data_IF_898882422886
#
_entry.id   IF_898882422886
#
_cell.length_a   1.000
_cell.length_b   1.000
_cell.length_c   1.000
_cell.angle_alpha   90.00
_cell.angle_beta   90.00
_cell.angle_gamma   90.00
#
_symmetry.space_group_name_H-M   'P 1'
#
loop_
_entity.id
_entity.type
_entity.pdbx_description
1 polymer ?
#
# COMPACT_ATOMS: atom_id res chain seq x y z
N UNK A 1 29.92 -18.72 2.96
CA UNK A 1 30.30 -18.45 1.63
C UNK A 1 29.06 -19.29 1.25
N UNK A 2 28.11 -19.03 0.98
CA UNK A 2 26.81 -19.78 0.07
C UNK A 2 25.94 -18.79 -0.49
N UNK A 3 25.83 -18.01 -1.65
CA UNK A 3 25.38 -17.46 -2.64
C UNK A 3 24.54 -18.11 -3.08
N UNK A 4 22.96 -17.66 -2.88
CA UNK A 4 22.23 -18.41 -3.52
C UNK A 4 21.77 -17.88 -4.79
N UNK A 5 22.18 -17.90 -6.02
CA UNK A 5 21.86 -17.32 -7.03
C UNK A 5 20.63 -17.76 -7.49
N UNK A 6 19.22 -17.11 -7.15
CA UNK A 6 18.13 -17.30 -7.78
C UNK A 6 18.20 -17.29 -9.01
N UNK A 7 18.28 -18.32 -9.87
CA UNK A 7 18.37 -18.63 -11.39
C UNK A 7 16.77 -18.75 -11.61
N UNK A 8 16.11 -18.23 -12.16
CA UNK A 8 14.55 -17.96 -12.62
C UNK A 8 14.60 -19.36 -13.86
N UNK A 9 14.68 -20.29 -14.15
CA UNK A 9 13.91 -20.59 -15.31
C UNK A 9 13.44 -19.84 -16.90
N UNK A 10 13.73 -20.06 -17.92
CA UNK A 10 13.50 -19.38 -19.44
C UNK A 10 12.32 -19.08 -19.15
N UNK A 11 11.79 -18.39 -18.54
CA UNK A 11 10.17 -17.38 -19.06
C UNK A 11 10.75 -16.20 -18.56
N UNK A 12 10.61 -15.18 -19.68
CA UNK A 12 11.39 -13.72 -19.29
C UNK A 12 9.93 -13.16 -18.48
N UNK A 13 9.84 -13.24 -17.05
CA UNK A 13 9.30 -12.37 -16.27
C UNK A 13 9.17 -10.85 -16.51
N UNK A 14 8.10 -10.27 -16.83
CA UNK A 14 8.37 -9.16 -16.74
C UNK A 14 8.08 -7.93 -15.69
N UNK A 15 9.00 -8.01 -15.28
CA UNK A 15 8.61 -6.87 -13.77
C UNK A 15 7.33 -5.81 -13.94
N UNK A 16 6.28 -5.78 -12.91
CA UNK A 16 4.64 -4.85 -12.70
C UNK A 16 5.42 -3.75 -11.76
N UNK A 17 6.01 -4.00 -10.96
CA UNK A 17 6.82 -2.96 -9.37
C UNK A 17 8.22 -3.38 -9.60
N UNK A 18 9.13 -2.48 -9.50
CA UNK A 18 10.14 -2.25 -9.17
C UNK A 18 10.78 -1.00 -7.88
N UNK A 19 11.00 -1.85 -6.52
CA UNK A 19 11.47 -0.58 -5.65
C UNK A 19 12.61 -0.72 -5.21
N UNK A 20 13.70 0.19 -5.53
CA UNK A 20 14.98 0.19 -5.46
C UNK A 20 15.22 0.77 -4.46
N UNK A 21 16.29 0.60 -3.11
CA UNK A 21 16.56 1.54 -1.86
C UNK A 21 15.59 1.78 -1.19
N UNK A 22 14.64 2.13 -1.66
CA UNK A 22 13.52 3.31 -1.04
C UNK A 22 13.64 3.42 0.45
N UNK A 23 13.53 5.12 0.46
CA UNK A 23 13.39 4.86 1.89
C UNK A 23 12.57 6.24 2.32
N UNK A 24 11.65 6.12 3.44
CA UNK A 24 10.72 7.18 3.63
C UNK A 24 10.74 7.62 4.78
N UNK A 25 10.76 8.91 5.25
CA UNK A 25 11.02 9.94 5.76
C UNK A 25 9.80 10.87 6.17
N UNK A 26 9.36 10.90 7.58
CA UNK A 26 7.78 12.22 7.64
C UNK A 26 8.54 13.11 8.42
N UNK A 27 8.53 14.20 8.61
CA UNK A 27 8.60 15.15 9.53
C UNK A 27 7.19 15.46 10.19
N UNK A 28 7.21 14.95 11.40
CA UNK A 28 5.84 15.25 12.17
C UNK A 28 6.01 16.26 12.99
N UNK A 29 4.77 16.97 13.44
CA UNK A 29 4.92 18.11 14.59
C UNK A 29 5.08 17.34 16.35
N UNK A 30 6.08 17.41 17.13
CA UNK A 30 5.67 17.20 17.90
C UNK A 30 5.54 18.13 18.97
N UNK A 31 4.64 17.47 20.12
CA UNK A 31 4.09 18.67 21.54
C UNK A 31 5.45 18.31 22.51
N UNK A 32 5.70 17.65 22.25
CA UNK A 32 7.00 16.51 23.64
C UNK A 32 8.03 17.16 23.68
N UNK A 33 8.94 17.94 22.21
CA UNK A 33 9.91 18.58 21.93
C UNK A 33 10.14 19.73 23.13
N UNK A 34 9.54 20.28 24.13
CA UNK A 34 9.27 21.07 24.84
C UNK A 34 10.50 21.15 26.15
N UNK A 35 10.97 19.63 26.18
CA UNK A 35 11.14 19.07 27.01
C UNK A 35 12.93 18.48 27.03
N UNK A 36 13.57 18.06 26.12
CA UNK A 36 14.79 17.89 25.93
C UNK A 36 16.12 18.90 26.56
N UNK A 37 16.73 18.71 27.44
CA UNK A 37 17.39 19.60 28.15
C UNK A 37 18.68 19.58 28.15
N UNK A 38 19.10 20.80 27.24
CA UNK A 38 20.64 20.83 26.74
C UNK A 38 21.14 21.33 25.16
N UNK A 39 19.97 21.82 24.54
CA UNK A 39 19.92 22.26 23.26
C UNK A 39 19.50 23.99 23.43
N UNK A 40 19.87 24.77 24.15
CA UNK A 40 19.82 25.88 24.26
C UNK A 40 20.22 26.91 23.74
N UNK A 41 20.17 26.90 21.85
CA UNK A 41 20.35 27.68 20.76
C UNK A 41 19.44 28.97 20.79
N UNK A 42 20.11 30.68 20.11
CA UNK A 42 19.21 31.52 19.81
C UNK A 42 18.24 31.30 18.63
N UNK A 43 18.53 30.12 18.47
CA UNK A 43 17.40 29.92 17.58
C UNK A 43 16.20 29.20 17.73
N UNK A 44 15.59 28.99 19.17
CA UNK A 44 15.24 28.10 19.74
C UNK A 44 13.67 29.05 19.90
N UNK A 45 14.45 30.86 20.58
CA UNK A 45 13.77 31.83 21.54
C UNK A 45 12.49 32.21 19.62
N UNK A 46 13.33 32.53 18.62
CA UNK A 46 12.75 32.63 17.59
C UNK A 46 11.37 31.68 17.20
N UNK A 47 11.79 30.33 17.08
CA UNK A 47 10.63 29.36 16.67
C UNK A 47 9.92 29.38 17.43
N UNK A 48 9.92 29.78 18.91
CA UNK A 48 8.82 29.56 20.37
C UNK A 48 8.13 31.02 19.99
N UNK A 49 8.44 31.99 19.66
CA UNK A 49 7.79 33.23 19.18
C UNK A 49 6.94 32.98 17.83
N UNK A 50 7.13 32.11 16.85
CA UNK A 50 6.51 31.96 15.29
C UNK A 50 5.40 30.63 15.60
N UNK A 51 4.96 30.37 16.99
CA UNK A 51 4.24 29.20 17.40
C UNK A 51 3.70 27.67 16.48
N UNK A 52 5.45 27.58 16.24
CA UNK A 52 5.77 26.21 15.17
C UNK A 52 6.25 25.07 16.04
N UNK A 53 5.45 23.97 15.99
CA UNK A 53 6.08 22.83 17.30
C UNK A 53 7.36 22.30 15.89
N UNK A 54 8.30 21.64 16.93
CA UNK A 54 8.77 21.34 16.21
C UNK A 54 8.98 19.81 15.69
N UNK A 55 9.38 19.94 14.64
CA UNK A 55 9.42 19.00 13.41
C UNK A 55 10.51 17.47 13.83
N UNK A 56 9.69 16.78 14.17
CA UNK A 56 10.54 15.50 14.56
C UNK A 56 10.69 14.03 13.30
N UNK A 57 12.04 13.79 13.27
CA UNK A 57 11.95 12.85 12.40
C UNK A 57 11.33 11.58 12.15
N UNK A 58 10.75 10.96 11.72
CA UNK A 58 10.10 9.33 11.47
C UNK A 58 10.29 8.76 10.37
N UNK A 59 11.30 7.88 10.41
CA UNK A 59 11.50 6.86 9.37
C UNK A 59 10.39 5.81 9.16
N UNK A 60 9.95 5.64 8.19
CA UNK A 60 8.43 5.14 8.14
C UNK A 60 9.25 3.75 7.17
N UNK A 61 10.01 4.03 6.19
CA UNK A 61 11.00 2.97 5.83
C UNK A 61 12.73 2.98 5.54
N UNK A 62 12.98 1.83 5.79
CA UNK A 62 14.74 2.17 5.04
C UNK A 62 15.28 1.12 4.08
N UNK A 63 15.72 2.01 3.33
CA UNK A 63 16.32 1.27 2.29
C UNK A 63 15.47 -0.09 1.59
N UNK A 64 14.54 0.10 1.38
CA UNK A 64 13.99 -1.01 1.24
C UNK A 64 14.05 -1.39 -0.61
N UNK A 65 14.31 -2.62 -0.89
CA UNK A 65 14.17 -2.88 -2.78
C UNK A 65 13.24 -4.61 -2.52
N UNK A 66 12.67 -4.16 -3.93
CA UNK A 66 11.72 -5.15 -4.12
C UNK A 66 11.59 -5.64 -5.63
N UNK A 67 11.44 -6.72 -5.95
CA UNK A 67 10.85 -6.10 -7.40
C UNK A 67 9.71 -7.30 -7.50
N UNK A 68 8.49 -7.03 -7.84
CA UNK A 68 7.16 -7.95 -8.28
C UNK A 68 7.05 -8.07 -9.62
N UNK A 69 6.67 -9.54 -10.16
CA UNK A 69 6.57 -9.72 -11.21
C UNK A 69 5.08 -9.88 -11.98
N UNK A 70 4.85 -10.31 -12.92
CA UNK A 70 3.83 -10.28 -13.46
C UNK A 70 2.85 -11.88 -12.85
N UNK A 71 1.47 -12.14 -12.47
CA UNK A 71 1.49 -13.42 -12.09
C UNK A 71 1.53 -12.90 -10.67
N UNK A 72 2.53 -12.17 -9.59
CA UNK A 72 2.51 -12.59 -8.24
C UNK A 72 1.31 -11.90 -7.22
N UNK A 73 1.15 -12.37 -6.47
CA UNK A 73 0.09 -11.92 -5.55
C UNK A 73 0.98 -11.88 -4.22
N UNK A 74 1.48 -10.65 -3.60
CA UNK A 74 2.31 -10.54 -3.08
C UNK A 74 1.97 -10.08 -1.53
N UNK A 75 1.20 -10.93 -0.30
CA UNK A 75 1.25 -10.89 1.29
C UNK A 75 2.00 -9.30 2.16
N UNK A 76 1.16 -8.35 2.41
CA UNK A 76 2.44 -7.39 3.16
C UNK A 76 1.46 -7.28 4.99
N UNK A 77 2.80 -8.30 5.68
CA UNK A 77 2.48 -8.51 6.78
C UNK A 77 3.35 -7.66 8.10
N UNK A 78 2.91 -7.14 9.11
CA UNK A 78 3.74 -6.11 10.05
C UNK A 78 2.48 -5.91 11.07
N UNK A 79 3.19 -4.93 12.01
CA UNK A 79 2.69 -4.14 12.96
C UNK A 79 2.41 -2.98 12.37
N UNK A 80 1.18 -2.42 13.72
CA UNK A 80 0.94 -0.64 12.98
C UNK A 80 1.84 -0.43 13.61
N UNK A 81 2.34 0.83 12.54
CA UNK A 81 3.50 1.69 12.38
C UNK A 81 4.71 0.70 11.51
N UNK A 82 4.62 -0.33 11.25
CA UNK A 82 5.72 -1.01 10.44
C UNK A 82 6.14 -0.76 8.99
N UNK A 83 5.42 0.38 8.61
CA UNK A 83 5.86 0.90 7.29
C UNK A 83 4.64 0.70 6.02
N UNK A 84 4.41 -0.59 6.28
CA UNK A 84 2.88 -1.09 5.15
C UNK A 84 2.30 0.08 4.57
N UNK A 85 1.29 0.56 4.58
CA UNK A 85 0.81 1.65 4.31
C UNK A 85 1.48 3.17 3.45
N UNK A 86 2.87 2.96 4.28
CA UNK A 86 3.61 3.60 3.39
C UNK A 86 4.21 3.19 2.41
N UNK A 87 4.59 2.08 2.13
CA UNK A 87 5.54 1.06 0.85
C UNK A 87 3.81 1.03 -0.04
N UNK A 88 2.27 0.98 0.06
CA UNK A 88 1.52 1.08 -0.28
C UNK A 88 1.23 2.14 -1.36
N UNK A 89 1.17 3.18 -0.42
CA UNK A 89 1.18 5.16 -1.04
C UNK A 89 2.68 5.26 -1.73
N UNK A 90 3.72 4.22 -1.73
CA UNK A 90 4.96 4.72 -2.71
C UNK A 90 4.53 3.93 -3.65
N UNK A 91 4.03 2.90 -3.79
CA UNK A 91 3.68 1.70 -5.01
C UNK A 91 2.55 2.67 -5.58
N UNK A 92 1.65 3.02 -5.52
CA UNK A 92 0.60 3.85 -5.54
C UNK A 92 0.74 4.99 -6.36
N UNK A 93 2.12 5.90 -6.27
CA UNK A 93 2.34 6.69 -6.60
C UNK A 93 1.89 7.98 -5.66
N UNK A 94 1.29 7.99 -5.06
CA UNK A 94 0.81 8.91 -4.34
C UNK A 94 1.60 9.87 -2.93
N UNK A 95 3.09 9.00 -3.02
CA UNK A 95 3.62 9.91 -2.34
C UNK A 95 5.37 9.66 -3.18
N UNK A 96 5.98 9.97 -2.56
CA UNK A 96 7.11 10.71 -3.50
C UNK A 96 8.13 10.00 -1.96
N UNK A 97 9.28 8.93 -2.51
CA UNK A 97 10.12 8.20 -1.46
C UNK A 97 11.21 9.37 -1.25
N UNK A 98 11.43 9.49 0.80
CA UNK A 98 12.96 10.65 0.24
C UNK A 98 14.09 10.18 -0.05
N UNK A 99 14.46 8.77 -0.23
CA UNK A 99 15.56 8.43 -0.76
C UNK A 99 14.95 7.24 -1.88
N UNK A 100 15.70 6.64 -3.20
CA UNK A 100 15.41 5.69 -3.87
C UNK A 100 14.36 5.97 -4.92
N UNK A 101 14.19 4.81 -5.78
CA UNK A 101 13.06 5.01 -6.89
C UNK A 101 11.90 3.48 -7.22
N UNK A 102 10.83 4.35 -7.33
CA UNK A 102 9.60 3.19 -7.61
C UNK A 102 9.21 3.25 -8.68
N UNK A 103 9.27 2.75 -9.44
CA UNK A 103 8.87 2.49 -11.26
C UNK A 103 7.87 1.03 -10.98
N UNK A 104 6.63 1.21 -12.08
CA UNK A 104 5.62 0.94 -11.68
C UNK A 104 5.29 0.53 -13.80
N UNK A 105 4.75 -0.49 -13.98
CA UNK A 105 4.64 -1.07 -15.65
C UNK A 105 3.63 -0.03 -15.98
N UNK A 106 2.50 -0.08 -15.30
CA UNK A 106 1.15 1.03 -15.31
C UNK A 106 0.90 1.64 -14.26
N UNK A 107 0.04 2.47 -14.23
CA UNK A 107 -0.97 2.88 -13.37
C UNK A 107 -0.96 2.18 -11.79
N UNK A 108 -0.87 1.93 -10.66
CA UNK A 108 -1.22 1.29 -10.12
C UNK A 108 -2.67 1.82 -9.14
N UNK A 109 -3.46 0.51 -9.09
CA UNK A 109 -5.13 1.01 -9.09
C UNK A 109 -5.05 0.54 -7.10
N UNK A 110 -5.43 1.55 -6.27
CA UNK A 110 -5.51 1.18 -4.47
C UNK A 110 -6.84 1.17 -4.35
N UNK A 111 -7.36 0.08 -4.19
CA UNK A 111 -9.06 0.10 -3.78
C UNK A 111 -9.20 0.80 -2.52
N UNK A 112 -10.45 1.71 -2.36
CA UNK A 112 -10.75 2.54 -1.24
C UNK A 112 -10.28 3.68 -0.91
N UNK A 113 -9.02 4.13 -1.70
CA UNK A 113 -8.62 5.68 -1.37
C UNK A 113 -8.21 6.14 -2.74
N UNK A 114 -8.29 5.70 -3.80
CA UNK A 114 -7.96 7.22 -4.79
C UNK A 114 -8.52 7.45 -5.52
N UNK A 115 -10.55 7.61 -5.15
CA UNK A 115 -11.15 8.59 -5.98
C UNK A 115 -11.28 9.56 -5.18
N UNK A 116 -10.75 11.08 -5.64
CA UNK A 116 -10.47 12.50 -5.15
C UNK A 116 -12.23 12.91 -5.47
N UNK A 117 -13.02 12.40 -3.98
CA UNK A 117 -14.20 12.62 -4.69
C UNK A 117 -14.63 14.06 -3.75
N UNK A 118 -15.40 14.85 -5.05
CA UNK A 118 -16.00 16.44 -4.16
C UNK A 118 -17.11 15.88 -3.37
N UNK A 119 -17.24 16.94 -2.23
CA UNK A 119 -17.74 16.70 -1.27
C UNK A 119 -19.50 17.44 -1.75
N UNK A 120 -19.37 18.80 -2.84
CA UNK A 120 -20.29 19.60 -3.19
C UNK A 120 -20.73 18.90 -4.35
N UNK A 121 -19.72 18.24 -5.11
CA UNK A 121 -20.92 17.43 -6.19
C UNK A 121 -21.64 16.24 -5.79
N UNK A 122 -22.33 15.97 -6.10
CA UNK A 122 -23.40 14.39 -6.42
C UNK A 122 -22.58 13.32 -6.93
N UNK A 123 -22.95 12.22 -6.18
CA UNK A 123 -22.48 11.37 -6.20
C UNK A 123 -22.39 10.73 -7.71
N UNK A 124 -23.20 10.98 -8.80
CA UNK A 124 -23.11 10.66 -10.25
C UNK A 124 -21.93 11.83 -10.96
N UNK A 125 -22.22 12.56 -10.46
CA UNK A 125 -20.38 13.36 -10.82
C UNK A 125 -19.41 13.52 -10.38
N UNK A 126 -19.23 12.33 -9.07
CA UNK A 126 -18.59 11.98 -9.04
C UNK A 126 -18.12 10.80 -9.42
N UNK A 127 -18.74 9.95 -9.61
CA UNK A 127 -18.27 8.81 -10.70
C UNK A 127 -17.29 9.37 -11.69
N UNK A 128 -18.17 10.26 -12.51
CA UNK A 128 -17.54 10.92 -13.83
C UNK A 128 -16.29 11.09 -13.26
N UNK A 129 -16.24 11.87 -12.69
CA UNK A 129 -14.99 12.41 -11.94
C UNK A 129 -13.58 11.43 -11.80
N UNK A 130 -13.98 10.75 -10.78
CA UNK A 130 -13.21 9.70 -10.11
C UNK A 130 -12.78 8.67 -11.26
N UNK A 131 -13.59 8.27 -12.21
CA UNK A 131 -13.50 7.01 -13.49
C UNK A 131 -12.65 8.19 -14.39
N UNK A 132 -12.38 9.46 -14.97
CA UNK A 132 -11.95 10.58 -15.37
C UNK A 132 -10.36 10.38 -14.91
N UNK A 133 -10.46 10.59 -13.28
CA UNK A 133 -9.11 10.64 -12.71
C UNK A 133 -8.54 9.41 -13.27
N UNK A 134 -9.11 8.06 -12.79
CA UNK A 134 -8.52 7.17 -13.35
C UNK A 134 -8.04 6.94 -14.73
N UNK A 135 -8.29 7.39 -15.49
CA UNK A 135 -8.46 7.86 -17.07
C UNK A 135 -8.92 6.81 -18.04
N UNK A 136 -10.52 6.87 -17.65
CA UNK A 136 -11.01 6.22 -18.55
C UNK A 136 -12.05 7.21 -19.26
N UNK A 137 -12.03 6.80 -20.35
CA UNK A 137 -12.54 7.57 -21.60
C UNK A 137 -14.02 7.74 -21.49
N UNK A 138 -14.28 8.94 -21.53
CA UNK A 138 -15.88 9.29 -21.69
C UNK A 138 -17.38 8.21 -21.81
N UNK A 139 -16.65 7.21 -23.50
CA UNK A 139 -17.71 6.53 -23.63
C UNK A 139 -17.19 5.02 -22.63
N UNK A 140 -16.17 4.85 -21.84
CA UNK A 140 -16.21 3.74 -21.35
C UNK A 140 -16.67 4.37 -19.72
N UNK A 141 -17.05 5.23 -19.21
CA UNK A 141 -17.44 5.59 -18.52
C UNK A 141 -19.37 5.62 -18.30
N UNK A 142 -19.86 5.95 -19.51
CA UNK A 142 -20.83 5.67 -19.85
C UNK A 142 -21.65 4.49 -20.09
N UNK A 143 -20.79 3.36 -20.53
CA UNK A 143 -20.93 1.69 -20.10
C UNK A 143 -20.58 1.41 -18.93
N UNK A 144 -20.18 1.78 -17.82
CA UNK A 144 -19.60 1.36 -16.89
C UNK A 144 -20.99 2.21 -16.01
N UNK A 145 -21.26 3.40 -16.09
CA UNK A 145 -22.01 3.84 -14.84
C UNK A 145 -23.15 3.13 -14.30
N UNK A 146 -23.96 2.40 -14.73
CA UNK A 146 -25.11 1.62 -14.52
C UNK A 146 -24.31 0.27 -13.30
N UNK A 147 -23.14 0.14 -14.07
CA UNK A 147 -22.69 -1.14 -12.98
C UNK A 147 -21.62 -0.30 -11.45
N UNK A 148 -21.79 0.59 -11.73
CA UNK A 148 -20.78 1.33 -10.97
C UNK A 148 -22.19 2.02 -9.78
N UNK A 149 -23.22 2.55 -9.91
CA UNK A 149 -24.03 2.38 -8.97
C UNK A 149 -24.91 1.41 -8.99
N UNK A 150 -25.11 0.47 -9.22
CA UNK A 150 -25.34 -1.45 -8.73
C UNK A 150 -24.35 -1.20 -7.83
N UNK A 151 -22.87 -1.28 -8.24
CA UNK A 151 -22.34 -2.14 -6.76
C UNK A 151 -21.74 -1.39 -5.98
N UNK A 152 -22.27 0.48 -5.99
CA UNK A 152 -22.16 1.11 -4.66
C UNK A 152 -23.69 0.95 -3.97
N UNK A 153 -24.38 0.21 -4.50
CA UNK A 153 -25.88 0.24 -3.91
C UNK A 153 -26.37 1.81 -3.75
N UNK A 154 -26.11 2.62 -4.47
CA UNK A 154 -26.34 4.09 -4.63
C UNK A 154 -27.83 4.57 -4.72
N UNK A 155 -28.30 3.55 -5.93
CA UNK A 155 -29.11 4.40 -6.78
C UNK A 155 -30.51 5.28 -6.19
N UNK A 156 -30.91 5.41 -4.91
CA UNK A 156 -31.78 5.96 -4.79
C UNK A 156 -31.01 7.62 -4.47
N UNK A 157 -29.91 7.83 -3.76
CA UNK A 157 -28.87 8.32 -3.28
C UNK A 157 -28.24 9.27 -4.14
N UNK A 158 -27.55 8.60 -5.47
CA UNK A 158 -26.03 8.97 -6.26
C UNK A 158 -26.46 10.62 -6.98
N UNK A 159 -28.16 10.99 -7.26
CA UNK A 159 -28.04 12.39 -7.38
C UNK A 159 -27.80 13.66 -6.14
N UNK A 160 -27.57 12.80 -5.50
CA UNK A 160 -27.40 13.68 -4.15
C UNK A 160 -26.25 14.31 -3.82
N UNK A 161 -25.92 15.10 -2.90
CA UNK A 161 -24.24 15.50 -2.66
C UNK A 161 -24.14 15.06 -2.06
N UNK A 162 -22.58 14.69 -1.90
CA UNK A 162 -22.22 13.26 -1.05
C UNK A 162 -21.97 13.98 0.31
N UNK A 163 -21.79 15.19 0.67
CA UNK A 163 -21.83 16.04 1.84
C UNK A 163 -22.57 15.44 2.81
N UNK A 164 -23.85 15.22 1.96
CA UNK A 164 -24.86 14.30 2.74
C UNK A 164 -24.77 12.88 2.86
N UNK A 165 -23.49 11.86 2.02
CA UNK A 165 -23.80 10.60 2.62
C UNK A 165 -22.92 10.24 3.95
N UNK A 166 -23.52 9.51 4.39
CA UNK A 166 -22.60 8.56 5.19
C UNK A 166 -21.07 8.57 5.28
N UNK A 167 -20.37 7.73 6.07
CA UNK A 167 -18.89 7.58 6.12
C UNK A 167 -19.35 6.15 5.12
N UNK A 168 -19.87 5.36 5.19
CA UNK A 168 -20.53 3.53 4.78
C UNK A 168 -20.98 4.22 2.97
N UNK A 169 -21.56 5.14 2.66
CA UNK A 169 -21.97 5.54 1.40
C UNK A 169 -20.74 6.07 0.67
N UNK A 170 -20.12 6.82 1.21
CA UNK A 170 -18.85 7.32 0.77
C UNK A 170 -17.73 6.19 0.66
N UNK A 171 -17.43 5.78 1.27
CA UNK A 171 -16.91 4.58 1.47
C UNK A 171 -17.37 3.28 0.08
N UNK A 172 -18.63 3.51 -0.24
CA UNK A 172 -18.79 2.31 -1.10
C UNK A 172 -19.05 2.65 -2.24
N UNK A 173 -19.18 4.03 -2.53
CA UNK A 173 -19.21 4.88 -3.82
C UNK A 173 -17.37 5.10 -4.23
N UNK A 174 -16.53 5.31 -3.67
CA UNK A 174 -15.22 4.83 -3.71
C UNK A 174 -14.75 3.51 -3.93
N UNK A 175 -15.04 2.64 -3.37
CA UNK A 175 -14.86 1.19 -4.06
C UNK A 175 -15.58 0.75 -5.45
N UNK A 176 -16.85 1.10 -5.82
CA UNK A 176 -17.19 0.95 -6.82
C UNK A 176 -16.79 2.15 -8.41
N UNK A 177 -15.97 3.32 -7.82
CA UNK A 177 -15.27 4.19 -8.67
C UNK A 177 -13.80 3.06 -9.22
N UNK A 178 -13.15 2.89 -7.56
CA UNK A 178 -12.32 2.44 -8.21
C UNK A 178 -11.79 0.75 -9.10
N UNK A 179 -13.12 -0.19 -8.31
CA UNK A 179 -13.29 -1.19 -9.12
C UNK A 179 -13.79 -1.10 -10.67
N UNK A 180 -14.07 -0.24 -11.14
CA UNK A 180 -14.43 0.28 -12.06
C UNK A 180 -13.69 -0.24 -13.45
N UNK A 181 -12.24 -0.43 -13.10
CA UNK A 181 -11.20 -0.45 -13.73
C UNK A 181 -10.72 -1.67 -13.86
N UNK A 182 -10.38 -2.47 -14.94
CA UNK A 182 -9.28 -3.60 -14.70
C UNK A 182 -8.00 -3.43 -14.78
N UNK A 183 -7.52 -3.10 -13.66
CA UNK A 183 -5.38 -2.42 -13.56
C UNK A 183 -4.81 -3.95 -13.77
N UNK A 184 -3.53 -3.02 -14.08
CA UNK A 184 -2.27 -4.77 -14.47
C UNK A 184 -1.57 -4.56 -12.67
N UNK A 185 -1.59 -3.45 -11.97
CA UNK A 185 -0.85 -3.64 -10.62
C UNK A 185 -2.40 -3.12 -9.58
N UNK A 186 -2.90 -3.80 -8.81
CA UNK A 186 -3.56 -3.83 -8.00
C UNK A 186 -3.37 -3.68 -6.28
N UNK A 187 -3.80 -2.85 -5.38
CA UNK A 187 -3.48 -2.34 -4.52
C UNK A 187 -4.46 -2.68 -3.60
N UNK A 188 -4.93 -3.65 -2.23
CA UNK A 188 -5.70 -3.91 -1.30
C UNK A 188 -5.31 -3.63 -0.24
N UNK A 189 -6.01 -3.12 0.47
CA UNK A 189 -5.98 -2.41 1.47
C UNK A 189 -7.20 -2.48 2.69
N UNK A 190 -7.00 -3.55 3.84
CA UNK A 190 -7.53 -4.37 4.06
C UNK A 190 -8.84 -3.51 5.15
N UNK A 191 -8.43 -2.21 5.10
CA UNK A 191 -9.80 -0.82 5.03
C UNK A 191 -10.96 -0.80 4.50
N UNK A 192 -11.07 -1.88 3.77
CA UNK A 192 -12.46 -2.13 2.61
C UNK A 192 -12.93 -3.43 3.12
N UNK A 193 -13.41 -3.25 4.62
CA UNK A 193 -14.33 -4.27 4.94
C UNK A 193 -15.29 -3.28 5.84
N UNK A 194 -15.66 -2.32 5.18
CA UNK A 194 -17.06 -1.52 5.55
C UNK A 194 -18.40 -1.74 4.76
N UNK A 195 -19.21 -2.07 5.12
CA UNK A 195 -20.58 -1.90 4.47
C UNK A 195 -21.36 -2.84 5.36
N UNK A 196 -22.18 -2.73 4.65
CA UNK A 196 -23.48 -4.05 5.27
C UNK A 196 -23.08 -5.29 4.30
N UNK A 197 -24.03 -6.51 4.82
CA UNK A 197 -23.73 -8.01 4.56
C UNK A 197 -23.60 -7.63 2.89
N UNK A 198 -24.48 -7.12 2.43
CA UNK A 198 -24.96 -7.45 0.88
C UNK A 198 -23.37 -6.71 -0.13
N UNK A 199 -23.17 -5.68 0.92
CA UNK A 199 -22.18 -4.73 0.03
C UNK A 199 -20.90 -5.28 0.25
N UNK A 200 -21.08 -6.51 1.15
CA UNK A 200 -19.89 -7.22 1.37
C UNK A 200 -19.39 -8.35 0.38
N UNK A 201 -20.57 -9.29 0.12
CA UNK A 201 -21.05 -9.79 -0.72
C UNK A 201 -20.54 -9.80 -2.08
N UNK A 202 -20.97 -8.63 -2.58
CA UNK A 202 -20.76 -8.26 -4.31
C UNK A 202 -19.24 -7.23 -4.32
N UNK A 203 -19.19 -6.78 -2.95
CA UNK A 203 -17.39 -6.29 -3.36
C UNK A 203 -16.16 -7.89 -3.39
N UNK A 204 -17.27 -8.81 -2.62
CA UNK A 204 -16.13 -9.62 -2.41
C UNK A 204 -15.70 -10.03 -4.43
N UNK A 205 -16.89 -10.56 -4.62
CA UNK A 205 -16.80 -11.37 -5.78
C UNK A 205 -16.13 -10.15 -7.02
N UNK A 206 -16.38 -8.91 -7.24
CA UNK A 206 -15.67 -7.84 -7.76
C UNK A 206 -14.54 -7.90 -7.32
N UNK A 207 -13.84 -7.78 -6.08
CA UNK A 207 -12.53 -8.40 -5.77
C UNK A 207 -11.87 -9.21 -6.06
N UNK A 208 -12.08 -10.35 -6.19
CA UNK A 208 -12.18 -11.79 -6.77
C UNK A 208 -11.77 -11.76 -8.52
N UNK A 209 -12.69 -11.13 -8.88
CA UNK A 209 -12.47 -11.04 -10.62
C UNK A 209 -11.59 -9.79 -11.06
N UNK A 210 -11.15 -8.87 -10.17
CA UNK A 210 -9.88 -8.15 -10.60
C UNK A 210 -8.75 -8.38 -9.95
N UNK A 211 -8.84 -10.01 -8.89
CA UNK A 211 -7.29 -10.00 -8.73
C UNK A 211 -7.08 -11.04 -9.47
N UNK A 212 -8.07 -12.02 -10.14
CA UNK A 212 -7.81 -13.09 -11.26
C UNK A 212 -7.35 -12.32 -12.71
N UNK A 213 -7.65 -10.70 -12.95
CA UNK A 213 -7.26 -10.45 -14.18
C UNK A 213 -6.14 -9.50 -13.59
N UNK A 214 -5.52 -9.03 -12.64
CA UNK A 214 -4.44 -8.42 -12.32
C UNK A 214 -3.24 -9.20 -12.70
N UNK A 215 -2.60 -8.21 -13.47
CA UNK A 215 -1.43 -8.46 -13.60
C UNK A 215 -0.27 -8.74 -12.32
N UNK A 216 -0.29 -8.02 -11.28
CA UNK A 216 0.47 -8.09 -10.10
C UNK A 216 -0.70 -7.84 -8.66
N UNK A 217 -0.54 -8.29 -8.09
CA UNK A 217 -1.85 -8.09 -6.62
C UNK A 217 -0.96 -7.68 -5.16
N UNK A 218 -1.02 -6.54 -4.35
CA UNK A 218 -0.29 -6.29 -3.10
C UNK A 218 -1.37 -6.28 -2.33
N UNK A 219 -1.70 -6.95 -1.33
CA UNK A 219 -2.57 -7.34 -0.65
C UNK A 219 -2.05 -6.93 1.43
N UNK A 220 -1.95 -5.87 1.96
CA UNK A 220 -1.86 -5.56 3.37
C UNK A 220 -3.68 -6.29 3.77
N UNK A 221 -3.28 -7.38 5.07
CA UNK A 221 -4.24 -8.04 5.55
C UNK A 221 -4.17 -8.18 7.06
N UNK A 222 -4.81 -7.79 8.49
CA UNK A 222 -4.29 -8.40 9.41
C UNK A 222 -4.71 -9.74 10.14
N UNK A 223 -5.11 -10.82 8.62
CA UNK A 223 -5.66 -11.54 8.75
C UNK A 223 -4.74 -13.09 7.75
N UNK A 224 -4.04 -13.66 8.71
CA UNK A 224 -3.32 -14.46 8.02
C UNK A 224 -3.61 -15.59 7.46
N UNK A 225 -4.78 -15.93 7.77
CA UNK A 225 -5.17 -17.47 7.12
C UNK A 225 -5.40 -16.33 5.07
N UNK A 226 -6.12 -15.20 5.32
CA UNK A 226 -6.36 -14.89 3.88
C UNK A 226 -5.34 -14.39 2.95
N UNK A 227 -3.65 -13.89 4.01
CA UNK A 227 -2.70 -14.17 3.26
C UNK A 227 -2.17 -15.26 2.80
N UNK A 228 -2.35 -16.40 3.46
CA UNK A 228 -1.12 -17.55 3.17
C UNK A 228 -2.67 -18.04 1.43
N UNK A 229 -3.92 -17.70 1.76
CA UNK A 229 -4.88 -18.30 0.51
C UNK A 229 -4.85 -17.51 -0.52
N UNK A 230 -4.28 -16.09 -0.44
CA UNK A 230 -4.06 -15.04 -1.51
C UNK A 230 -3.04 -15.12 -2.09
N UNK A 231 -2.43 -15.48 -1.41
CA UNK A 231 -1.00 -14.83 -1.97
C UNK A 231 0.07 -15.54 -2.55
N UNK A 232 0.92 -15.35 -3.30
CA UNK A 232 1.71 -16.29 -3.71
C UNK A 232 3.33 -15.72 -2.92
N UNK A 233 3.45 -14.85 -2.17
CA UNK A 233 4.26 -14.30 -1.97
C UNK A 233 4.45 -13.27 -0.76
N UNK A 234 5.05 -13.34 0.72
CA UNK A 234 4.71 -12.39 1.89
C UNK A 234 6.12 -11.71 1.96
N UNK A 235 5.44 -10.51 2.27
CA UNK A 235 6.50 -9.39 2.86
C UNK A 235 6.37 -9.25 4.31
N UNK A 236 6.92 -9.07 5.44
CA UNK A 236 7.24 -9.00 6.72
C UNK A 236 8.25 -7.56 6.48
N UNK A 237 7.45 -6.21 7.25
CA UNK A 237 7.78 -5.06 7.42
C UNK A 237 7.89 -5.28 9.38
N UNK A 238 8.93 -4.80 9.83
CA UNK A 238 8.85 -4.14 10.87
C UNK A 238 9.76 -2.92 10.70
N UNK A 239 9.12 -1.97 11.62
CA UNK A 239 9.95 -0.46 12.17
C UNK A 239 10.34 -0.05 10.89
N UNK A 240 10.09 -0.39 9.86
CA UNK A 240 10.66 0.84 8.56
C UNK A 240 11.91 -0.44 8.05
N UNK A 241 12.01 -1.77 8.39
CA UNK A 241 12.51 -2.76 7.70
C UNK A 241 11.88 -3.81 7.02
N UNK A 242 12.52 -4.37 5.47
CA UNK A 242 12.07 -5.82 5.22
C UNK A 242 12.85 -6.69 5.90
N UNK A 243 12.35 -7.92 6.44
CA UNK A 243 13.01 -8.99 7.82
C UNK A 243 12.83 -10.34 6.99
N UNK A 244 11.92 -10.53 5.89
CA UNK A 244 11.47 -11.13 5.25
C UNK A 244 10.50 -11.31 4.39
N UNK A 245 11.10 -11.83 3.23
CA UNK A 245 10.39 -12.26 1.51
C UNK A 245 10.38 -13.58 1.28
N UNK A 246 9.42 -13.92 1.44
CA UNK A 246 9.38 -15.14 0.76
C UNK A 246 7.99 -16.08 0.76
N UNK A 247 8.39 -17.62 0.71
CA UNK A 247 6.79 -18.31 1.00
C UNK A 247 5.46 -17.79 1.86
N UNK A 248 4.33 -17.59 1.55
CA UNK A 248 3.46 -17.38 2.58
C UNK A 248 3.13 -17.76 4.03
N UNK A 249 3.42 -19.46 4.00
CA UNK A 249 3.31 -19.99 5.12
C UNK A 249 4.56 -19.63 6.12
N UNK A 250 5.78 -20.18 5.66
CA UNK A 250 6.99 -19.82 6.27
C UNK A 250 7.54 -18.07 6.79
N UNK A 251 7.10 -17.29 6.15
CA UNK A 251 7.03 -15.77 6.40
C UNK A 251 5.57 -15.40 7.60
N UNK A 252 4.36 -15.88 7.34
CA UNK A 252 3.50 -15.85 8.58
C UNK A 252 3.37 -16.72 9.85
N UNK A 253 3.90 -17.82 9.90
CA UNK A 253 4.29 -18.33 10.50
C UNK A 253 5.35 -18.12 11.69
N UNK A 254 6.66 -17.37 10.96
CA UNK A 254 7.55 -16.49 11.75
C UNK A 254 6.99 -15.39 12.49
N UNK A 255 6.39 -14.54 11.93
CA UNK A 255 5.87 -13.53 12.09
C UNK A 255 4.64 -13.39 12.96
N UNK A 256 3.92 -14.95 13.22
CA UNK A 256 2.68 -15.39 14.03
C UNK A 256 3.86 -15.78 15.66
N UNK A 257 4.67 -16.35 15.71
CA UNK A 257 5.85 -16.26 17.02
C UNK A 257 6.20 -15.20 17.26
N UNK A 258 7.26 -14.35 16.34
CA UNK A 258 7.67 -12.61 16.85
C UNK A 258 6.65 -12.56 17.77
N UNK A 259 5.41 -12.04 17.02
CA UNK A 259 4.09 -11.13 17.13
C UNK A 259 3.36 -12.46 19.11
N UNK A 260 3.35 -13.68 19.40
CA UNK A 260 2.94 -14.18 19.94
C UNK A 260 4.22 -13.91 21.25
N UNK A 261 5.45 -13.99 21.56
CA UNK A 261 6.59 -13.57 22.59
C UNK A 261 6.73 -12.35 22.73
N UNK A 262 6.02 -11.20 21.72
CA UNK A 262 5.77 -9.82 22.09
C UNK A 262 4.60 -9.84 23.05
N UNK A 263 3.21 -9.77 22.80
CA UNK A 263 2.39 -10.27 23.55
C UNK A 263 2.27 -10.86 24.79
N UNK A 264 3.29 -11.84 25.18
CA UNK A 264 3.58 -12.58 26.48
C UNK A 264 4.88 -11.65 27.14
N UNK A 265 5.40 -10.51 26.75
CA UNK A 265 6.36 -9.80 27.45
C UNK A 265 7.89 -10.37 27.24
N UNK A 266 7.78 -11.14 26.13
CA UNK A 266 9.13 -11.69 26.17
C UNK A 266 9.99 -11.23 25.11
N UNK A 267 10.50 -10.10 25.63
CA UNK A 267 11.15 -9.11 24.06
C UNK A 267 12.60 -9.57 23.79
N UNK A 268 12.65 -10.13 25.01
CA UNK A 268 14.81 -11.09 24.32
C UNK A 268 13.56 -12.07 23.26
N UNK A 269 13.34 -12.86 23.68
CA UNK A 269 13.29 -13.99 22.39
C UNK A 269 12.86 -13.25 21.05
N UNK A 270 11.66 -12.41 21.25
CA UNK A 270 11.09 -11.39 20.31
C UNK A 270 12.38 -10.81 19.08
N UNK A 271 12.74 -10.24 19.86
CA UNK A 271 14.18 -9.47 19.11
C UNK A 271 15.56 -10.49 18.80
N UNK A 272 15.37 -11.53 19.27
CA UNK A 272 16.35 -12.86 18.62
C UNK A 272 15.15 -13.13 17.35
N UNK A 273 14.30 -13.98 17.57
CA UNK A 273 13.20 -14.29 15.84
C UNK A 273 13.24 -12.77 14.93
N UNK A 274 12.96 -11.70 15.62
CA UNK A 274 13.50 -10.71 14.61
C UNK A 274 14.66 -10.48 13.74
N UNK A 275 15.50 -10.44 14.39
CA UNK A 275 17.06 -10.95 13.98
C UNK A 275 17.06 -12.27 12.85
N UNK A 276 16.65 -13.49 13.34
CA UNK A 276 17.01 -14.33 12.39
C UNK A 276 16.28 -14.28 11.25
N UNK A 277 15.15 -13.46 11.15
CA UNK A 277 14.19 -13.63 10.08
C UNK A 277 15.19 -12.64 9.36
N UNK A 278 15.73 -11.38 10.03
CA UNK A 278 16.37 -10.21 9.01
C UNK A 278 17.94 -11.23 8.31
N UNK A 279 18.15 -12.37 9.04
CA UNK A 279 19.36 -12.58 8.54
C UNK A 279 19.10 -13.75 7.66
N UNK A 280 17.78 -14.02 7.50
CA UNK A 280 17.12 -15.08 6.39
C UNK A 280 16.72 -14.49 5.03
N UNK A 281 16.71 -13.34 5.15
CA UNK A 281 16.94 -12.23 4.13
C UNK A 281 17.74 -12.43 3.24
N UNK A 282 17.14 -12.91 1.46
CA UNK A 282 17.82 -12.32 0.34
C UNK A 282 17.70 -10.87 -0.36
N UNK A 283 18.91 -10.05 0.28
CA UNK A 283 18.51 -9.04 -0.82
C UNK A 283 18.20 -8.88 -1.95
N UNK A 284 17.36 -8.32 -2.13
CA UNK A 284 17.09 -7.65 -3.74
C UNK A 284 18.34 -6.52 -4.43
N UNK A 285 18.93 -6.83 -5.36
CA UNK A 285 20.20 -5.96 -5.80
C UNK A 285 19.31 -5.40 -7.19
N UNK A 286 18.68 -4.18 -6.80
CA UNK A 286 18.59 -3.60 -8.49
C UNK A 286 19.22 -2.90 -9.29
N UNK A 287 20.11 -3.10 -10.21
CA UNK A 287 20.89 -2.86 -10.53
C UNK A 287 20.12 -1.68 -12.42
N UNK A 288 20.43 -0.56 -12.60
CA UNK A 288 19.54 0.03 -13.29
C UNK A 288 20.54 -0.16 -14.85
N UNK A 289 20.25 -0.22 -15.29
CA UNK A 289 20.31 -0.61 -17.07
C UNK A 289 20.70 0.73 -17.59
N UNK A 290 21.34 1.45 -17.71
CA UNK A 290 21.40 2.86 -18.84
C UNK A 290 21.51 2.17 -20.48
N UNK A 291 20.04 2.52 -20.91
CA UNK A 291 19.37 2.31 -22.06
C UNK A 291 20.51 3.21 -23.03
N UNK A 292 21.61 2.10 -23.29
CA UNK A 292 22.38 3.20 -24.16
C UNK A 292 21.62 3.96 -25.23
N UNK A 293 21.09 5.34 -25.29
CA UNK A 293 20.84 6.13 -26.60
C UNK A 293 21.22 6.29 -27.48
N UNK A 294 21.45 5.12 -28.43
CA UNK A 294 21.70 5.12 -29.97
C UNK A 294 21.31 6.21 -30.74
N UNK A 295 22.30 7.45 -30.43
CA UNK A 295 22.45 8.47 -31.32
C UNK A 295 22.65 7.93 -32.94
N UNK A 296 21.12 8.18 -33.63
CA UNK A 296 21.21 8.42 -34.95
C UNK A 296 21.64 9.76 -35.38
#
# INVERSE_FOLDING_TARGET
MAGSKYRHSDGVTRPTVVVRDVSMRYHVPSTEAQHVPGRGGPSSLARKVLGRAPLVPVDALNRLSLVAEHGESIGIVGRNGSGKSTLMRLISGQSRPTGGAVYASSVPVMLGVNAALVPELSGDHNIVLGCLAMGLTRAEIDDKFASIVDLSGLEKAIHLPMRSYSSGMSSRLRFAIAASVDPEILLIDEALNTGDAQFRERSKERMDELRAKAGSVFLVSHSLSTIKEMCTRTLWLDRGDLLMDGDPESVTQAYLEYTRHLTKGNNETAARLRDEARGSLTVTEVEARESRRRRA
#
